data_IF_357344714695
#
_entry.id   IF_357344714695
#
_cell.length_a   1.000
_cell.length_b   1.000
_cell.length_c   1.000
_cell.angle_alpha   90.00
_cell.angle_beta   90.00
_cell.angle_gamma   90.00
#
_symmetry.space_group_name_H-M   'P 1'
#
loop_
_entity.id
_entity.type
_entity.pdbx_description
1 polymer ?
#
# COMPACT_ATOMS: atom_id res chain seq x y z
N UNK A 1 -0.59 0.11 -21.92
CA UNK A 1 0.17 0.02 -20.82
C UNK A 1 -0.22 0.94 -20.00
N UNK A 2 -0.85 1.42 -18.75
CA UNK A 2 -0.49 2.08 -17.77
C UNK A 2 0.20 2.32 -16.99
N UNK A 3 1.23 2.77 -16.48
CA UNK A 3 1.65 2.82 -15.06
C UNK A 3 2.37 3.78 -14.23
N UNK A 4 2.46 3.59 -13.03
CA UNK A 4 3.25 4.81 -12.52
C UNK A 4 4.25 4.47 -12.01
N UNK A 5 4.78 5.08 -11.25
CA UNK A 5 6.00 5.29 -10.15
C UNK A 5 5.78 5.70 -8.84
N UNK A 6 6.75 4.67 -8.01
CA UNK A 6 6.98 5.38 -6.96
C UNK A 6 8.44 5.71 -6.61
N UNK A 7 8.55 6.61 -5.74
CA UNK A 7 9.75 7.38 -6.04
C UNK A 7 10.62 7.70 -4.32
N UNK A 8 10.81 6.09 -3.94
CA UNK A 8 10.96 6.46 -2.43
C UNK A 8 12.49 7.15 -1.62
N UNK A 9 12.35 8.46 -1.18
CA UNK A 9 13.43 8.78 -1.27
C UNK A 9 14.25 8.99 0.65
N UNK A 10 15.57 8.58 0.71
CA UNK A 10 16.31 9.04 1.86
C UNK A 10 16.28 7.71 2.25
N UNK A 11 16.56 6.52 1.17
CA UNK A 11 17.06 5.28 1.15
C UNK A 11 18.30 4.86 2.22
N UNK A 12 18.51 3.85 2.03
CA UNK A 12 20.04 3.53 2.25
C UNK A 12 20.52 2.75 0.90
N UNK A 13 21.50 3.67 0.17
CA UNK A 13 22.25 2.93 -0.79
C UNK A 13 22.78 1.41 -1.01
N UNK A 14 22.14 0.85 -1.90
CA UNK A 14 22.88 -0.32 -1.89
C UNK A 14 21.50 -1.62 -1.12
N UNK A 15 20.56 -0.73 -0.48
CA UNK A 15 19.60 -1.49 0.22
C UNK A 15 18.55 -1.95 -0.75
N UNK A 16 17.95 -3.27 -0.55
CA UNK A 16 16.73 -3.83 -1.74
C UNK A 16 15.33 -3.66 -1.09
N UNK A 17 14.51 -2.64 -1.82
CA UNK A 17 13.49 -2.32 -1.16
C UNK A 17 12.30 -2.95 -2.10
N UNK A 18 11.53 -3.49 -1.63
CA UNK A 18 10.34 -4.07 -2.31
C UNK A 18 8.76 -3.78 -2.00
N UNK A 19 8.47 -3.36 -3.37
CA UNK A 19 6.73 -2.66 -3.58
C UNK A 19 5.92 -3.82 -3.54
N UNK A 20 5.09 -4.08 -2.94
CA UNK A 20 3.92 -4.60 -2.99
C UNK A 20 2.38 -4.27 -3.30
N UNK A 21 1.48 -4.49 -4.09
CA UNK A 21 0.54 -4.18 -4.67
C UNK A 21 -0.19 -4.96 -3.86
N UNK A 22 -1.12 -4.03 -2.65
CA UNK A 22 -2.09 -5.09 -2.31
C UNK A 22 -3.15 -4.49 -2.20
N UNK A 23 -3.52 -3.74 -2.62
CA UNK A 23 -5.24 -3.48 -3.60
C UNK A 23 -5.40 -3.12 -4.88
N UNK A 24 -6.47 -3.01 -5.30
CA UNK A 24 -6.79 -2.44 -6.67
C UNK A 24 -7.60 -1.27 -6.41
N UNK A 25 -7.21 -0.46 -7.31
CA UNK A 25 -7.95 0.96 -7.28
C UNK A 25 -9.23 0.80 -8.76
N UNK A 26 -10.59 1.49 -8.30
CA UNK A 26 -11.34 2.12 -9.40
C UNK A 26 -11.68 3.67 -9.04
N UNK A 27 -11.57 4.18 -10.08
CA UNK A 27 -12.52 5.54 -9.64
C UNK A 27 -13.50 6.03 -11.07
N UNK A 28 -14.62 5.74 -10.57
CA UNK A 28 -16.43 5.68 -12.01
C UNK A 28 -16.25 7.79 -11.30
N UNK A 29 -15.08 8.35 -11.25
CA UNK A 29 -15.24 9.92 -11.59
C UNK A 29 -15.77 10.78 -10.16
N UNK A 30 -16.72 10.30 -9.50
CA UNK A 30 -16.99 11.21 -8.02
C UNK A 30 -16.47 10.31 -7.18
N UNK A 31 -15.78 9.25 -6.87
CA UNK A 31 -15.65 8.58 -6.11
C UNK A 31 -14.47 7.51 -6.63
N UNK A 32 -13.32 7.04 -5.71
CA UNK A 32 -12.66 6.18 -5.84
C UNK A 32 -12.96 5.40 -4.68
N UNK A 33 -12.59 3.97 -5.10
CA UNK A 33 -12.46 2.79 -3.90
C UNK A 33 -11.28 1.69 -4.07
N UNK A 34 -10.85 1.25 -3.06
CA UNK A 34 -9.74 0.13 -3.33
C UNK A 34 -10.49 -1.50 -2.77
N UNK A 35 -10.73 -2.10 -3.83
CA UNK A 35 -10.94 -3.50 -3.62
C UNK A 35 -10.17 -4.35 -3.89
N UNK A 36 -10.69 -6.16 -4.21
CA UNK A 36 -9.83 -6.87 -4.11
C UNK A 36 -11.20 -7.78 -5.16
N UNK A 37 -10.84 -8.57 -5.88
CA UNK A 37 -11.78 -9.32 -6.79
C UNK A 37 -12.17 -10.57 -5.62
N UNK A 38 -13.58 -11.28 -5.43
CA UNK A 38 -13.27 -12.30 -4.57
C UNK A 38 -12.24 -13.27 -4.81
N UNK A 39 -11.51 -13.93 -6.16
CA UNK A 39 -10.23 -14.67 -6.15
C UNK A 39 -9.56 -14.16 -5.17
N UNK A 40 -9.46 -12.85 -5.46
CA UNK A 40 -7.70 -12.20 -4.90
C UNK A 40 -8.03 -11.93 -3.32
N UNK A 41 -9.14 -11.41 -2.83
CA UNK A 41 -9.24 -12.30 -1.54
C UNK A 41 -9.28 -13.09 -0.88
N UNK A 42 -9.28 -14.66 -1.45
CA UNK A 42 -9.54 -15.73 -1.12
C UNK A 42 -10.24 -16.10 -0.65
N UNK A 43 -11.81 -15.83 -0.89
CA UNK A 43 -12.96 -16.23 -0.38
C UNK A 43 -13.16 -17.53 0.02
N UNK A 44 -13.98 -18.07 1.12
CA UNK A 44 -14.39 -19.10 1.14
C UNK A 44 -15.70 -19.17 0.34
N UNK A 45 -16.37 -20.25 0.55
CA UNK A 45 -17.96 -21.03 0.20
C UNK A 45 -18.77 -19.97 0.91
N UNK A 46 -18.66 -19.69 2.03
CA UNK A 46 -19.51 -18.49 2.50
C UNK A 46 -19.11 -16.91 2.80
N UNK A 47 -17.76 -16.65 1.86
CA UNK A 47 -17.60 -15.14 1.64
C UNK A 47 -16.80 -14.94 2.44
N UNK A 48 -16.09 -15.40 3.77
CA UNK A 48 -15.45 -15.15 4.50
C UNK A 48 -13.74 -15.55 4.04
N UNK A 49 -12.77 -14.58 4.66
CA UNK A 49 -11.44 -14.82 3.90
C UNK A 49 -11.21 -15.98 4.71
N UNK A 50 -10.09 -16.60 3.39
CA UNK A 50 -9.64 -17.74 3.93
C UNK A 50 -8.90 -18.22 4.78
N UNK A 51 -8.38 -18.56 5.79
CA UNK A 51 -6.95 -18.36 6.38
C UNK A 51 -6.26 -18.21 5.67
N UNK A 52 -4.91 -17.03 5.61
CA UNK A 52 -3.49 -17.04 5.55
C UNK A 52 -4.18 -16.72 4.00
N UNK A 53 -4.60 -16.21 3.18
CA UNK A 53 -5.35 -15.19 2.18
C UNK A 53 -5.03 -14.09 1.91
N UNK A 54 -5.04 -13.51 1.11
CA UNK A 54 -4.75 -11.97 1.13
C UNK A 54 -6.00 -11.09 1.88
N UNK A 55 -7.31 -11.59 1.63
CA UNK A 55 -7.68 -10.73 2.47
C UNK A 55 -7.70 -10.96 3.79
N UNK A 56 -7.52 -11.84 4.36
CA UNK A 56 -7.09 -12.49 5.73
C UNK A 56 -6.12 -11.95 6.29
N UNK A 57 -4.94 -11.50 5.33
CA UNK A 57 -3.90 -11.14 5.81
C UNK A 57 -4.03 -9.65 6.10
N UNK A 58 -4.97 -8.77 5.21
CA UNK A 58 -5.09 -7.41 5.31
C UNK A 58 -6.58 -7.26 6.32
N UNK A 59 -7.27 -7.60 6.45
CA UNK A 59 -7.84 -7.95 8.00
C UNK A 59 -7.44 -7.68 8.67
N UNK A 60 -6.26 -8.60 9.12
CA UNK A 60 -5.43 -8.63 9.97
C UNK A 60 -4.46 -7.30 10.40
N UNK A 61 -4.22 -6.61 9.46
CA UNK A 61 -3.40 -5.50 9.36
C UNK A 61 -4.63 -4.12 9.56
N UNK A 62 -5.73 -4.59 9.38
CA UNK A 62 -6.50 -3.35 9.76
C UNK A 62 -7.37 -3.09 9.03
N UNK A 63 -7.63 -3.73 7.75
CA UNK A 63 -8.35 -3.30 6.56
C UNK A 63 -9.82 -3.84 6.96
N UNK A 64 -10.84 -3.39 6.85
CA UNK A 64 -12.77 -4.07 6.52
C UNK A 64 -12.85 -3.61 5.52
N UNK A 65 -13.41 -4.73 5.18
CA UNK A 65 -14.23 -5.07 3.63
C UNK A 65 -15.76 -5.39 3.81
N UNK A 66 -16.23 -4.50 2.65
CA UNK A 66 -17.80 -4.99 2.34
C UNK A 66 -18.06 -5.92 0.66
N UNK A 67 -18.66 -6.79 0.74
CA UNK A 67 -18.78 -7.96 -0.72
C UNK A 67 -19.81 -7.30 -1.33
N UNK A 68 -19.50 -7.11 -2.33
CA UNK A 68 -20.09 -6.48 -3.32
C UNK A 68 -21.66 -7.49 -3.44
N UNK A 69 -22.94 -6.50 -3.93
CA UNK A 69 -24.07 -7.51 -4.02
C UNK A 69 -24.19 -8.74 -4.82
N UNK A 70 -23.45 -8.98 -5.94
CA UNK A 70 -23.38 -10.23 -6.75
C UNK A 70 -21.78 -11.13 -6.64
N UNK A 71 -21.34 -10.61 -5.01
CA UNK A 71 -20.37 -11.40 -4.39
C UNK A 71 -18.71 -11.20 -5.07
N UNK A 72 -18.70 -10.60 -6.30
CA UNK A 72 -17.30 -10.27 -7.56
C UNK A 72 -16.36 -9.80 -6.40
N UNK A 73 -16.40 -9.05 -5.88
CA UNK A 73 -15.67 -7.92 -5.65
C UNK A 73 -15.84 -7.67 -3.55
N UNK A 74 -14.30 -6.81 -3.54
CA UNK A 74 -14.52 -6.91 -1.85
C UNK A 74 -14.07 -5.55 -1.70
N UNK A 75 -14.82 -4.74 -1.10
CA UNK A 75 -14.47 -3.15 -1.08
C UNK A 75 -13.83 -2.78 0.35
N UNK A 76 -12.71 -2.32 0.37
CA UNK A 76 -12.40 -1.32 1.46
C UNK A 76 -13.56 -0.28 2.37
N UNK A 77 -14.00 -0.73 2.89
CA UNK A 77 -14.89 0.07 3.91
C UNK A 77 -14.48 1.34 5.07
N UNK A 78 -13.32 0.78 5.58
CA UNK A 78 -12.66 1.73 6.17
C UNK A 78 -11.80 2.91 6.24
N UNK A 79 -11.51 2.95 4.93
CA UNK A 79 -10.00 3.41 4.26
C UNK A 79 -9.91 5.05 5.04
N UNK A 80 -10.76 5.87 5.31
CA UNK A 80 -10.90 7.02 6.29
C UNK A 80 -10.51 7.04 7.46
N UNK A 81 -10.99 5.85 8.02
CA UNK A 81 -10.71 5.67 9.48
C UNK A 81 -8.77 5.31 9.77
N UNK A 82 -8.54 4.31 9.01
CA UNK A 82 -7.10 4.27 8.89
C UNK A 82 -6.35 5.09 8.27
N UNK A 83 -6.79 6.38 7.81
CA UNK A 83 -6.19 7.04 7.01
C UNK A 83 -5.75 8.29 8.11
N UNK A 84 -6.92 8.24 9.16
CA UNK A 84 -6.28 9.27 9.98
C UNK A 84 -5.98 8.77 11.62
N UNK A 85 -5.88 7.24 11.75
CA UNK A 85 -5.40 7.10 12.88
C UNK A 85 -4.91 5.41 12.72
N UNK A 86 -4.62 4.97 11.68
CA UNK A 86 -4.11 3.46 11.90
C UNK A 86 -2.92 3.42 10.95
N UNK A 87 -2.45 4.37 9.89
CA UNK A 87 -1.33 4.32 8.81
C UNK A 87 -0.62 3.26 9.41
N UNK A 88 0.68 3.78 10.56
CA UNK A 88 1.85 3.49 11.11
C UNK A 88 1.47 1.72 11.31
N UNK A 89 0.47 1.57 12.58
CA UNK A 89 0.08 0.04 12.46
C UNK A 89 -0.71 -0.73 11.48
N UNK A 90 -1.07 -0.31 10.07
CA UNK A 90 -1.15 -1.29 8.80
C UNK A 90 -0.02 -1.73 8.53
N UNK A 91 1.09 -0.07 8.51
CA UNK A 91 2.36 -0.49 8.15
C UNK A 91 3.30 -1.68 8.74
N UNK A 92 3.40 -1.50 9.72
CA UNK A 92 4.14 -2.70 10.85
C UNK A 92 3.47 -3.57 10.75
N UNK A 93 2.00 -4.03 10.79
CA UNK A 93 1.88 -5.10 10.56
C UNK A 93 1.90 -6.10 9.82
N UNK A 94 1.79 -5.33 8.95
CA UNK A 94 1.98 -5.62 7.17
C UNK A 94 3.58 -5.75 7.04
N UNK A 95 4.90 -5.22 7.38
CA UNK A 95 6.15 -5.37 7.57
C UNK A 95 5.97 -6.92 8.51
N UNK A 96 5.40 -7.26 9.42
CA UNK A 96 5.81 -8.68 10.31
C UNK A 96 4.94 -9.21 9.70
N UNK A 97 4.38 -9.39 8.78
CA UNK A 97 3.25 -10.78 8.21
C UNK A 97 4.10 -11.67 7.44
N UNK A 98 4.75 -12.16 7.67
CA UNK A 98 5.23 -12.97 6.31
C UNK A 98 4.58 -14.07 5.61
N UNK A 99 3.51 -13.82 5.19
CA UNK A 99 2.74 -14.29 4.35
C UNK A 99 2.60 -13.20 2.77
N UNK A 100 2.47 -12.08 3.17
CA UNK A 100 2.29 -11.01 2.60
C UNK A 100 3.26 -11.15 1.06
N UNK A 101 4.54 -11.63 1.02
CA UNK A 101 5.31 -11.80 -0.10
C UNK A 101 4.54 -12.78 -1.53
N UNK A 102 3.72 -13.95 -0.52
CA UNK A 102 3.33 -14.93 -1.46
C UNK A 102 2.17 -15.01 -2.03
N UNK A 103 1.31 -13.64 -1.34
CA UNK A 103 0.08 -13.28 -1.64
C UNK A 103 -0.55 -12.01 -2.61
N UNK A 104 0.64 -11.31 -2.34
CA UNK A 104 0.44 -9.74 -2.93
C UNK A 104 0.16 -9.83 -4.50
N UNK A 105 -0.57 -8.97 -4.96
CA UNK A 105 -1.33 -8.72 -6.26
C UNK A 105 -0.22 -8.80 -7.42
N UNK A 106 1.27 -8.41 -6.68
CA UNK A 106 2.20 -7.74 -7.62
C UNK A 106 2.95 -7.89 -6.59
N UNK A 107 4.41 -7.66 -7.16
CA UNK A 107 5.69 -7.21 -6.37
C UNK A 107 6.79 -6.79 -7.43
N UNK A 108 7.30 -5.92 -7.13
CA UNK A 108 8.53 -5.18 -7.86
C UNK A 108 9.41 -4.72 -6.79
N UNK A 109 10.68 -4.90 -7.24
CA UNK A 109 12.19 -4.96 -6.33
C UNK A 109 12.76 -3.45 -6.91
N UNK A 110 13.68 -2.53 -5.86
CA UNK A 110 13.92 -1.46 -6.44
C UNK A 110 15.20 -1.29 -5.29
N UNK A 111 16.29 -1.01 -5.97
CA UNK A 111 17.78 -0.76 -5.38
C UNK A 111 18.10 0.36 -4.75
N UNK A 112 18.31 0.73 -4.00
CA UNK A 112 19.04 2.20 -3.26
C UNK A 112 19.99 2.64 -4.13
N UNK A 113 20.12 3.78 -4.37
CA UNK A 113 21.31 4.70 -5.17
C UNK A 113 20.90 6.10 -5.32
N UNK A 114 21.96 6.45 -4.84
CA UNK A 114 22.04 8.06 -5.03
C UNK A 114 20.70 9.01 -3.69
N UNK A 115 20.83 7.92 -2.70
CA UNK A 115 19.35 8.20 -1.51
C UNK A 115 18.14 7.90 -2.28
N UNK A 116 17.88 7.43 -3.13
CA UNK A 116 16.70 6.89 -3.56
C UNK A 116 16.45 5.89 -3.73
N UNK A 117 15.11 5.09 -3.97
CA UNK A 117 14.75 3.61 -5.09
C UNK A 117 13.35 4.03 -5.63
N UNK A 118 13.60 3.70 -7.20
CA UNK A 118 12.71 4.05 -7.85
C UNK A 118 11.92 2.45 -8.66
N UNK A 119 10.35 2.84 -8.29
CA UNK A 119 10.21 1.80 -8.80
C UNK A 119 9.20 2.13 -10.10
N UNK A 120 9.66 1.68 -10.75
CA UNK A 120 8.64 2.08 -12.72
C UNK A 120 7.52 0.62 -12.67
N UNK A 121 6.99 1.49 -13.89
CA UNK A 121 5.61 0.68 -14.46
C UNK A 121 4.88 -0.30 -13.32
N UNK A 122 4.63 0.92 -12.33
CA UNK A 122 3.14 -0.01 -11.80
C UNK A 122 2.38 0.14 -11.64
N UNK A 123 1.33 -0.88 -12.24
CA UNK A 123 -0.21 -0.25 -12.75
C UNK A 123 -0.83 0.51 -10.44
N UNK A 124 -1.99 1.10 -11.25
CA UNK A 124 -2.76 1.82 -10.60
C UNK A 124 -2.90 0.96 -9.00
N UNK A 125 -3.40 1.62 -8.03
CA UNK A 125 -3.44 0.77 -6.61
C UNK A 125 -2.65 1.01 -5.30
N UNK A 126 -3.01 0.17 -4.71
CA UNK A 126 -2.61 0.94 -3.09
C UNK A 126 -1.55 -0.35 -2.59
N UNK A 127 -0.66 0.21 -2.45
CA UNK A 127 1.29 -0.20 -2.50
C UNK A 127 1.83 -0.41 -0.62
N UNK A 128 2.30 -1.28 -0.67
CA UNK A 128 3.23 -1.61 0.79
C UNK A 128 4.48 -1.24 0.39
N UNK A 129 5.61 -0.64 0.59
CA UNK A 129 6.80 -1.00 0.51
C UNK A 129 7.40 -1.09 1.99
N UNK A 130 8.43 -2.11 1.91
CA UNK A 130 9.06 -2.77 2.81
C UNK A 130 9.95 -1.86 2.96
N UNK A 131 10.39 -1.38 4.25
CA UNK A 131 11.53 -0.57 4.49
C UNK A 131 11.83 -1.03 5.71
N UNK A 132 12.52 0.22 6.92
CA UNK A 132 12.86 -0.26 8.10
C UNK A 132 11.23 0.07 9.11
N UNK A 133 10.69 0.70 8.83
CA UNK A 133 9.16 1.35 8.94
C UNK A 133 8.24 0.66 8.20
N UNK A 134 7.93 0.58 6.92
CA UNK A 134 6.96 0.06 6.45
C UNK A 134 5.97 1.64 5.57
N UNK A 135 5.74 1.30 4.18
CA UNK A 135 5.05 2.88 3.90
C UNK A 135 4.07 1.93 3.05
N UNK A 136 3.08 3.02 3.29
CA UNK A 136 1.65 2.85 2.42
C UNK A 136 1.60 3.91 1.20
N UNK A 137 1.64 3.17 0.15
CA UNK A 137 1.27 4.50 -1.22
C UNK A 137 0.51 4.10 -2.02
N UNK A 138 -0.22 5.41 -2.54
CA UNK A 138 -1.04 4.60 -3.67
C UNK A 138 -1.20 5.61 -4.65
N UNK A 139 -1.23 5.05 -6.04
CA UNK A 139 -1.20 5.47 -7.58
C UNK A 139 -2.49 5.25 -7.84
N UNK A 140 -3.05 6.54 -8.27
CA UNK A 140 -4.49 6.80 -8.88
C UNK A 140 -3.77 7.39 -10.65
N UNK A 141 -3.23 7.07 -11.13
CA UNK A 141 -3.10 7.49 -12.37
C UNK A 141 -2.05 7.36 -12.83
N UNK A 142 -1.94 7.09 -13.95
CA UNK A 142 -1.16 5.92 -15.13
C UNK A 142 0.15 6.78 -14.86
N UNK A 143 0.28 7.98 -15.17
CA UNK A 143 1.59 9.08 -15.14
C UNK A 143 1.73 9.40 -13.88
N UNK A 144 1.22 9.13 -12.43
CA UNK A 144 1.55 9.65 -11.41
C UNK A 144 2.67 9.54 -11.05
N UNK A 145 4.28 9.95 -10.15
CA UNK A 145 5.11 9.85 -9.74
C UNK A 145 4.58 10.25 -8.24
N UNK A 146 4.53 8.94 -7.34
CA UNK A 146 4.26 9.31 -5.76
C UNK A 146 5.56 9.57 -5.28
N UNK A 147 6.07 10.19 -4.33
CA UNK A 147 7.00 10.11 -3.70
C UNK A 147 6.65 9.60 -1.96
N UNK A 148 7.39 8.65 -1.82
CA UNK A 148 7.55 8.44 -0.48
C UNK A 148 8.68 9.13 0.41
N UNK A 149 8.98 8.69 1.49
CA UNK A 149 10.23 8.99 2.93
C UNK A 149 10.49 8.02 3.37
N UNK A 150 11.49 7.55 3.15
CA UNK A 150 12.10 6.33 3.72
C UNK A 150 11.86 7.00 5.16
N UNK A 151 11.58 6.37 6.30
CA UNK A 151 11.89 6.73 7.84
C UNK A 151 13.04 5.64 8.15
N UNK A 152 13.82 5.47 7.93
CA UNK A 152 14.59 4.49 8.61
C UNK A 152 15.53 4.87 9.69
N UNK A 153 15.22 6.02 9.72
CA UNK A 153 16.44 6.03 10.85
C UNK A 153 16.93 6.50 12.18
N UNK A 154 16.89 6.26 11.80
CA UNK A 154 16.73 6.24 13.51
C UNK A 154 17.07 7.39 13.74
N UNK A 155 17.09 7.97 13.75
CA UNK A 155 17.61 8.71 14.49
C UNK A 155 16.93 9.22 14.38
N UNK A 156 16.94 9.57 14.23
CA UNK A 156 16.41 10.79 14.76
C UNK A 156 15.89 11.47 14.52
N UNK A 157 15.46 11.61 13.95
CA UNK A 157 15.00 13.02 14.18
C UNK A 157 13.63 12.63 13.16
N UNK A 158 13.22 12.79 13.71
CA UNK A 158 11.89 13.22 13.69
C UNK A 158 11.23 13.90 13.01
N UNK A 159 11.93 13.93 12.09
CA UNK A 159 11.23 14.59 11.19
C UNK A 159 10.25 14.52 10.33
N UNK A 160 10.14 14.11 10.57
CA UNK A 160 9.16 13.65 10.18
C UNK A 160 8.28 13.67 10.06
N UNK A 161 8.02 13.58 9.55
CA UNK A 161 6.92 13.37 9.41
C UNK A 161 6.34 13.30 9.15
N UNK A 162 6.70 13.70 8.56
CA UNK A 162 5.85 14.14 7.92
C UNK A 162 5.11 14.22 7.87
N UNK A 163 5.03 14.41 7.46
CA UNK A 163 4.31 14.27 6.81
C UNK A 163 3.66 14.18 6.10
N UNK A 164 3.91 14.55 6.09
CA UNK A 164 3.22 14.81 5.63
C UNK A 164 3.11 14.74 4.76
N UNK A 165 3.27 15.28 4.55
CA UNK A 165 2.87 14.68 4.15
C UNK A 165 2.63 14.88 3.54
N UNK A 166 2.93 14.28 3.56
CA UNK A 166 2.04 14.34 3.00
C UNK A 166 2.08 13.21 2.14
N UNK A 167 2.10 12.16 1.87
CA UNK A 167 1.80 11.46 1.62
C UNK A 167 0.93 10.31 1.98
N UNK A 168 0.72 10.23 1.83
CA UNK A 168 -0.07 9.20 1.17
C UNK A 168 -0.62 7.91 2.07
N UNK A 169 -1.32 7.00 1.69
CA UNK A 169 -2.17 6.42 2.45
C UNK A 169 -3.20 6.44 1.85
N UNK A 170 -4.31 5.18 3.21
CA UNK A 170 -5.33 4.34 2.77
C UNK A 170 -6.10 5.53 2.60
N UNK A 171 -7.01 5.94 1.29
CA UNK A 171 -7.61 6.51 0.66
C UNK A 171 -7.02 8.02 0.68
N UNK A 172 -6.11 8.27 0.80
CA UNK A 172 -4.59 9.20 0.82
C UNK A 172 -4.54 9.51 -0.59
N UNK A 173 -4.10 10.74 -1.02
CA UNK A 173 -3.53 11.12 -2.28
C UNK A 173 -2.11 11.40 -1.97
N UNK A 174 -1.61 11.41 -1.71
CA UNK A 174 -0.75 12.03 -1.48
C UNK A 174 0.16 12.63 -1.73
N UNK A 175 0.40 12.76 -1.81
CA UNK A 175 1.10 12.97 -2.09
C UNK A 175 1.70 13.38 -1.58
N UNK A 176 1.62 12.40 -1.08
CA UNK A 176 2.36 12.34 -0.59
C UNK A 176 2.79 11.99 -0.32
N UNK A 177 2.60 11.78 -0.36
CA UNK A 177 3.08 11.37 0.04
C UNK A 177 3.28 10.86 -0.02
N UNK A 178 3.05 10.71 0.76
CA UNK A 178 3.06 10.22 1.28
C UNK A 178 3.32 10.06 1.68
N UNK A 179 3.42 9.97 2.19
CA UNK A 179 3.41 9.84 1.98
C UNK A 179 3.59 9.37 3.02
N UNK A 180 3.80 9.19 3.67
CA UNK A 180 3.80 8.87 3.87
C UNK A 180 3.49 8.66 3.94
#
# INVERSE_FOLDING_TARGET
VFAGTIDVQDVLDGETYTAYKILNYTNDGDAYSYYLTAAEYDADENGAAKDGGLGDILQDAGFQFTKSADGSQYYVNNAEALKTSGVSEVAATLGADTRLAGKALATKTATGADGEAVFTDLPVGYYFITSSAGSLCALHDDNEIATVVEKNTMITDDKAVDENSDNAQVGDELHYTITL
#
